data_IF_765922739705
#
_entry.id   IF_765922739705
#
_cell.length_a   1.000
_cell.length_b   1.000
_cell.length_c   1.000
_cell.angle_alpha   90.00
_cell.angle_beta   90.00
_cell.angle_gamma   90.00
#
_symmetry.space_group_name_H-M   'P 1'
#
loop_
_entity.id
_entity.type
_entity.pdbx_description
1 polymer ?
#
# COMPACT_ATOMS: atom_id res chain seq x y z
N UNK A 1 0.56 12.50 15.93
CA UNK A 1 -0.14 12.74 17.13
C UNK A 1 -0.50 14.28 16.51
N UNK A 2 1.29 14.88 16.16
CA UNK A 2 0.94 16.29 15.96
C UNK A 2 0.11 17.01 14.77
N UNK A 3 0.39 15.91 13.51
CA UNK A 3 -0.56 16.33 12.37
C UNK A 3 -2.21 15.96 12.66
N UNK A 4 -2.63 15.27 13.63
CA UNK A 4 -3.95 15.30 13.96
C UNK A 4 -4.76 15.91 15.50
N UNK A 5 -3.67 16.35 15.47
CA UNK A 5 -3.86 17.48 17.28
C UNK A 5 -4.01 16.30 17.98
N UNK A 6 -3.93 15.22 18.06
CA UNK A 6 -4.26 14.41 19.01
C UNK A 6 -3.63 12.88 19.68
N UNK A 7 -3.22 12.83 21.15
CA UNK A 7 -2.77 11.52 21.62
C UNK A 7 -2.66 10.42 20.67
N UNK A 8 -2.58 10.06 19.65
CA UNK A 8 -3.40 8.69 19.29
C UNK A 8 -2.25 7.39 19.61
N UNK A 9 -3.08 6.67 20.08
CA UNK A 9 -2.25 5.26 20.50
C UNK A 9 -1.50 4.49 19.92
N UNK A 10 -0.03 4.08 20.23
CA UNK A 10 0.94 3.82 19.54
C UNK A 10 0.66 2.22 19.20
N UNK A 11 -0.42 1.86 19.65
CA UNK A 11 -0.75 0.47 19.43
C UNK A 11 -1.40 0.39 17.61
N UNK A 12 -1.76 1.33 17.59
CA UNK A 12 -3.05 1.26 16.61
C UNK A 12 -2.66 1.15 15.22
N UNK A 13 -1.34 1.33 14.78
CA UNK A 13 -0.65 1.01 13.95
C UNK A 13 0.48 0.68 13.47
N UNK A 14 1.06 -0.13 13.12
CA UNK A 14 1.89 -0.69 12.64
C UNK A 14 3.55 0.00 12.99
N UNK A 15 3.12 1.37 12.06
CA UNK A 15 4.58 2.56 11.65
C UNK A 15 4.84 3.20 12.71
N UNK A 16 3.37 2.71 14.14
CA UNK A 16 3.96 3.85 15.32
C UNK A 16 4.72 3.25 16.36
N UNK A 17 5.28 2.06 16.16
CA UNK A 17 6.01 1.59 16.97
C UNK A 17 7.50 0.72 16.28
N UNK A 18 9.05 0.81 16.78
CA UNK A 18 9.65 0.48 16.12
C UNK A 18 9.89 -0.79 15.74
N UNK A 19 9.89 -0.90 14.37
CA UNK A 19 9.79 -2.88 14.07
C UNK A 19 11.45 -2.79 13.54
N UNK A 20 11.25 -4.31 13.32
CA UNK A 20 12.79 -5.28 12.41
C UNK A 20 11.77 -6.10 11.03
N UNK A 21 12.65 -5.19 10.18
CA UNK A 21 12.76 -6.16 8.76
C UNK A 21 13.46 -7.78 9.21
N UNK A 22 13.03 -8.61 9.12
CA UNK A 22 13.76 -10.12 9.01
C UNK A 22 15.22 -9.66 8.38
N UNK A 23 16.45 -9.86 8.65
CA UNK A 23 17.16 -10.12 7.82
C UNK A 23 17.96 -9.14 6.62
N UNK A 24 17.26 -7.90 6.90
CA UNK A 24 17.54 -7.08 6.25
C UNK A 24 16.39 -7.74 4.75
N UNK A 25 15.85 -8.20 4.47
CA UNK A 25 15.25 -8.57 3.26
C UNK A 25 14.66 -7.76 2.24
N UNK A 26 14.45 -7.97 0.94
CA UNK A 26 13.66 -6.66 0.33
C UNK A 26 12.72 -7.73 -0.60
N UNK A 27 11.42 -8.16 -0.03
CA UNK A 27 10.22 -8.79 -0.39
C UNK A 27 10.19 -8.63 -1.16
N UNK A 28 9.53 -6.93 -1.58
CA UNK A 28 9.51 -6.57 -2.98
C UNK A 28 9.82 -5.91 -3.79
N UNK A 29 10.90 -6.62 -4.21
CA UNK A 29 11.71 -6.37 -4.99
C UNK A 29 11.35 -6.56 -6.41
N UNK A 30 11.10 -5.48 -7.65
CA UNK A 30 10.48 -5.62 -8.67
C UNK A 30 8.78 -5.46 -8.52
N UNK A 31 8.82 -5.37 -7.73
CA UNK A 31 6.64 -4.64 -7.14
C UNK A 31 7.24 -3.31 -7.35
N UNK A 32 6.46 -2.65 -8.64
CA UNK A 32 5.78 -0.72 -8.60
C UNK A 32 4.32 -0.93 -8.14
N UNK A 33 5.36 -0.17 -6.91
CA UNK A 33 3.73 -0.11 -6.22
C UNK A 33 3.02 2.07 -6.28
N UNK A 34 2.15 2.00 -5.90
CA UNK A 34 1.40 3.11 -6.59
C UNK A 34 0.20 3.14 -4.73
N UNK A 35 0.67 4.43 -3.98
CA UNK A 35 -0.27 4.53 -2.98
C UNK A 35 -1.55 5.30 -3.29
N UNK A 36 -2.83 5.62 -2.80
CA UNK A 36 -3.75 6.38 -3.10
C UNK A 36 -4.81 6.66 -1.95
N UNK A 37 -5.33 7.62 -1.43
CA UNK A 37 -5.93 7.72 -0.23
C UNK A 37 -5.90 7.60 0.83
N UNK A 38 -4.23 7.53 1.17
CA UNK A 38 -3.42 7.95 2.23
C UNK A 38 -2.93 9.42 2.25
N UNK A 39 -2.69 9.92 3.00
CA UNK A 39 -2.45 11.12 3.25
C UNK A 39 -1.40 11.49 4.09
N UNK A 40 -0.37 12.96 4.13
CA UNK A 40 0.43 13.29 5.12
C UNK A 40 1.62 12.20 5.29
N UNK A 41 1.75 12.49 6.63
CA UNK A 41 2.74 11.77 7.47
C UNK A 41 2.67 10.40 6.91
N UNK A 42 1.78 10.01 6.84
CA UNK A 42 0.42 8.14 7.06
C UNK A 42 1.22 7.75 5.41
N UNK A 43 1.53 8.84 4.08
CA UNK A 43 1.73 8.47 2.96
C UNK A 43 3.07 8.20 2.99
N UNK A 44 3.90 9.14 3.58
CA UNK A 44 5.24 9.37 3.67
C UNK A 44 6.02 8.35 4.49
N UNK A 45 5.53 7.79 5.24
CA UNK A 45 6.24 6.81 5.97
C UNK A 45 5.63 5.42 5.35
N UNK A 46 4.52 5.06 4.79
CA UNK A 46 4.30 3.71 3.76
C UNK A 46 4.84 4.00 2.41
N UNK A 47 5.45 4.93 1.23
CA UNK A 47 6.50 4.97 0.72
C UNK A 47 7.88 4.62 0.97
N UNK A 48 8.29 5.13 2.20
CA UNK A 48 9.72 4.99 2.77
C UNK A 48 9.96 3.42 3.09
N UNK A 49 8.89 2.97 3.95
CA UNK A 49 8.68 1.42 3.84
C UNK A 49 8.74 0.27 2.77
N UNK A 50 7.96 0.99 1.50
CA UNK A 50 7.96 0.52 0.30
C UNK A 50 9.58 0.26 -0.55
N UNK A 51 9.81 1.67 -0.29
CA UNK A 51 11.17 1.66 -0.82
C UNK A 51 12.20 0.81 0.11
N UNK A 52 11.94 0.59 1.45
CA UNK A 52 13.00 -0.24 2.01
C UNK A 52 13.00 -1.96 1.89
N UNK A 53 11.68 -2.08 1.55
CA UNK A 53 11.42 -3.39 1.46
C UNK A 53 11.81 -3.73 0.00
N UNK A 54 12.49 -2.81 -1.09
CA UNK A 54 13.13 -3.46 -2.13
C UNK A 54 11.93 -2.19 -3.42
N UNK A 55 10.89 -2.20 -2.89
CA UNK A 55 9.54 -1.96 -4.56
C UNK A 55 10.46 -0.69 -4.98
N UNK A 56 9.94 -0.57 -6.23
CA UNK A 56 10.07 1.20 -6.69
C UNK A 56 8.37 1.33 -6.24
N UNK A 57 8.85 2.87 -5.48
CA UNK A 57 7.54 3.57 -5.35
C UNK A 57 7.12 4.36 -6.67
N UNK A 58 5.84 4.92 -6.85
CA UNK A 58 5.43 5.78 -8.22
C UNK A 58 3.94 6.62 -7.60
N UNK A 59 3.62 7.49 -7.84
CA UNK A 59 2.57 8.72 -7.73
C UNK A 59 1.78 8.02 -8.74
N UNK A 60 2.18 8.05 -10.04
CA UNK A 60 0.99 7.49 -11.54
C UNK A 60 0.53 6.06 -11.13
N UNK A 61 -0.48 6.16 -11.08
CA UNK A 61 -0.67 4.56 -11.23
C UNK A 61 -0.58 4.53 -13.06
N UNK A 62 0.22 3.57 -13.40
CA UNK A 62 0.05 2.94 -15.13
C UNK A 62 0.01 1.44 -15.10
N UNK A 63 -0.71 1.55 -16.64
CA UNK A 63 -0.89 0.69 -16.88
C UNK A 63 0.38 0.06 -17.42
N UNK A 64 0.78 0.71 -18.23
CA UNK A 64 2.47 0.31 -19.13
C UNK A 64 3.12 0.87 -18.85
N UNK A 65 4.81 0.61 -19.16
CA UNK A 65 5.89 1.56 -18.96
C UNK A 65 5.96 2.45 -20.13
N UNK A 66 6.22 3.98 -19.77
CA UNK A 66 6.55 5.25 -20.60
C UNK A 66 7.89 5.71 -20.19
N UNK A 67 8.34 6.65 -20.79
CA UNK A 67 9.52 7.22 -20.50
C UNK A 67 9.70 8.12 -18.81
N UNK A 68 9.02 8.17 -18.12
CA UNK A 68 8.67 8.72 -16.92
C UNK A 68 8.24 7.89 -16.07
N UNK A 69 7.24 6.40 -16.13
CA UNK A 69 6.85 5.61 -14.90
C UNK A 69 7.39 4.19 -15.17
N UNK A 70 7.22 3.40 -14.65
CA UNK A 70 6.81 2.14 -15.04
C UNK A 70 5.89 1.83 -14.88
N UNK A 71 5.21 0.71 -15.30
CA UNK A 71 4.13 0.02 -15.31
C UNK A 71 3.52 -0.76 -13.65
N UNK A 72 2.40 -0.44 -12.68
CA UNK A 72 2.09 -0.18 -11.84
C UNK A 72 2.03 -1.92 -11.71
N UNK A 73 2.41 -2.41 -10.70
CA UNK A 73 2.05 -3.72 -10.41
C UNK A 73 0.74 -3.94 -9.05
N UNK A 74 1.13 -2.79 -7.87
CA UNK A 74 0.52 -3.06 -6.82
C UNK A 74 -0.23 -1.52 -6.47
N UNK A 75 -1.64 -1.56 -6.65
CA UNK A 75 -2.16 -0.60 -5.42
C UNK A 75 -2.54 -0.80 -4.36
N UNK A 76 -2.16 0.43 -3.51
CA UNK A 76 -2.24 0.02 -2.11
C UNK A 76 -3.25 1.54 -2.02
N UNK A 77 -4.67 0.96 -1.13
CA UNK A 77 -5.85 2.23 -1.08
C UNK A 77 -6.44 1.68 0.30
N UNK A 78 -7.50 2.53 0.74
CA UNK A 78 -8.11 2.74 2.06
C UNK A 78 -9.49 1.52 1.45
N UNK A 79 -10.11 2.37 0.70
CA UNK A 79 -11.49 2.17 0.12
C UNK A 79 -11.31 1.42 -1.60
N UNK A 80 -12.75 0.31 -1.67
CA UNK A 80 -12.78 0.16 -3.37
C UNK A 80 -13.14 1.44 -4.04
N UNK A 81 -12.82 2.07 -4.24
CA UNK A 81 -13.33 3.54 -4.79
C UNK A 81 -12.02 4.23 -5.73
N UNK A 82 -12.64 4.98 -6.17
CA UNK A 82 -12.03 6.01 -7.01
C UNK A 82 -11.47 5.72 -8.56
N UNK A 83 -10.63 6.54 -9.00
CA UNK A 83 -10.22 6.45 -10.38
C UNK A 83 -9.13 5.24 -10.71
N UNK A 84 -8.26 5.24 -9.48
CA UNK A 84 -7.25 4.35 -9.19
C UNK A 84 -7.64 3.02 -8.94
N UNK A 85 -8.62 2.77 -8.21
CA UNK A 85 -8.76 1.24 -7.54
C UNK A 85 -9.77 0.59 -8.95
N UNK A 86 -10.57 1.55 -9.70
CA UNK A 86 -11.22 1.11 -10.77
C UNK A 86 -10.29 0.57 -11.89
N UNK A 87 -9.27 1.89 -12.37
CA UNK A 87 -8.23 1.31 -12.79
C UNK A 87 -7.39 0.20 -12.88
N UNK A 88 -7.17 -0.38 -11.73
CA UNK A 88 -6.73 -1.49 -11.10
C UNK A 88 -7.93 -3.06 -11.34
N UNK A 89 -8.55 -2.58 -11.31
CA UNK A 89 -9.79 -3.42 -11.51
C UNK A 89 -9.41 -3.67 -13.14
N UNK A 90 -10.04 -3.30 -13.97
CA UNK A 90 -9.74 -3.01 -15.12
C UNK A 90 -8.31 -3.12 -16.17
N UNK A 91 -7.43 -3.05 -15.53
CA UNK A 91 -5.92 -3.59 -15.67
C UNK A 91 -5.13 -4.85 -14.96
N UNK A 92 -6.30 -5.62 -14.30
CA UNK A 92 -6.34 -6.78 -13.33
C UNK A 92 -4.71 -6.54 -13.00
N UNK A 93 -4.38 -5.45 -12.38
CA UNK A 93 -3.41 -5.30 -10.85
C UNK A 93 -3.89 -5.81 -9.57
N UNK A 94 -2.91 -5.87 -8.79
CA UNK A 94 -3.21 -6.35 -7.25
C UNK A 94 -4.01 -4.88 -6.93
N UNK A 95 -5.17 -4.79 -6.30
CA UNK A 95 -5.38 -3.47 -4.82
C UNK A 95 -5.32 -4.36 -3.87
N UNK A 96 -4.95 -4.00 -2.81
CA UNK A 96 -4.46 -4.22 -1.60
C UNK A 96 -4.53 -2.91 -0.78
N UNK A 97 -4.60 -3.13 0.87
CA UNK A 97 -4.83 -2.38 1.82
C UNK A 97 -3.59 -2.11 2.34
N UNK A 98 -2.93 -0.88 3.35
CA UNK A 98 -1.87 -1.15 3.94
C UNK A 98 -0.73 -2.22 5.00
N UNK A 99 -2.29 -3.04 5.15
CA UNK A 99 -1.98 -4.19 6.22
C UNK A 99 -1.33 -5.20 5.48
N UNK A 100 -1.38 -5.55 4.27
CA UNK A 100 -0.03 -6.14 3.84
C UNK A 100 1.11 -5.59 2.85
N UNK A 101 1.39 -4.24 2.99
CA UNK A 101 2.60 -3.76 3.16
C UNK A 101 3.10 -3.71 4.30
N UNK A 102 2.14 -4.00 5.49
CA UNK A 102 3.11 -3.96 6.97
C UNK A 102 3.41 -5.79 6.98
N UNK A 103 2.29 -6.24 6.74
CA UNK A 103 2.78 -8.10 6.86
C UNK A 103 3.73 -8.36 6.25
N UNK A 104 4.38 -7.67 4.79
CA UNK A 104 5.61 -7.85 4.00
C UNK A 104 6.90 -7.47 4.91
N UNK A 105 6.68 -6.59 5.77
CA UNK A 105 7.47 -5.63 6.25
C UNK A 105 7.67 -7.07 7.76
N UNK A 106 6.97 -7.32 8.12
CA UNK A 106 6.80 -7.47 9.29
C UNK A 106 7.27 -9.41 9.25
N UNK A 107 6.86 -9.91 8.16
CA UNK A 107 7.57 -11.47 7.92
C UNK A 107 8.73 -11.47 7.35
N UNK A 108 9.28 -10.69 6.39
CA UNK A 108 10.57 -10.36 5.43
C UNK A 108 9.49 -11.03 3.94
N UNK A 109 9.00 -11.32 4.03
CA UNK A 109 8.54 -12.31 2.62
C UNK A 109 7.71 -10.95 1.30
N UNK A 110 7.13 -11.76 0.49
CA UNK A 110 6.33 -11.09 -0.06
C UNK A 110 4.62 -11.72 -0.22
N UNK A 111 3.74 -11.80 0.64
CA UNK A 111 2.74 -12.45 1.17
C UNK A 111 1.60 -12.30 0.43
N UNK A 112 0.79 -13.21 0.42
CA UNK A 112 -0.71 -13.03 -0.84
C UNK A 112 -1.16 -11.73 -0.81
N UNK A 113 -1.61 -10.98 -1.89
CA UNK A 113 -2.16 -9.99 -1.71
C UNK A 113 -3.68 -10.29 -1.55
N UNK A 114 -4.42 -11.53 -1.82
CA UNK A 114 -5.43 -12.34 -1.76
C UNK A 114 -5.94 -12.21 -0.34
N UNK A 115 -4.90 -11.41 0.68
CA UNK A 115 -5.07 -12.17 2.11
C UNK A 115 -5.48 -10.53 2.28
N UNK A 116 -5.69 -9.71 1.81
CA UNK A 116 -5.47 -8.48 2.28
C UNK A 116 -6.15 -7.31 1.24
N UNK A 117 -8.09 -7.83 1.00
CA UNK A 117 -8.50 -7.57 -0.36
C UNK A 117 -8.99 -5.97 0.24
N UNK A 118 -9.32 -5.57 -0.28
CA UNK A 118 -9.80 -3.79 -0.54
C UNK A 118 -11.35 -4.10 -0.06
N UNK A 119 -11.65 -3.86 0.90
CA UNK A 119 -13.19 -4.41 1.19
C UNK A 119 -13.65 -2.91 1.02
N UNK A 120 -14.66 -2.56 0.86
CA UNK A 120 -15.67 -1.31 1.34
C UNK A 120 -16.61 -1.68 2.05
N UNK A 121 -16.97 -0.40 2.63
CA UNK A 121 -18.29 -0.39 3.24
C UNK A 121 -19.34 -1.01 2.80
N UNK A 122 -20.19 -2.47 3.61
CA UNK A 122 -21.29 -2.74 3.30
C UNK A 122 -22.60 -2.28 3.12
N UNK A 123 -22.36 -1.35 1.65
CA UNK A 123 -23.89 -0.98 1.44
C UNK A 123 -24.54 -1.01 0.15
N UNK A 124 -23.78 -2.03 -1.14
CA UNK A 124 -24.05 -2.36 -1.88
C UNK A 124 -24.36 -3.72 -2.49
N UNK A 125 -25.30 -4.27 -1.27
CA UNK A 125 -26.08 -5.99 -1.64
C UNK A 125 -27.33 -5.54 -2.06
N UNK A 126 -27.49 -4.24 -2.29
CA UNK A 126 -29.25 -4.21 -2.98
C UNK A 126 -29.29 -3.14 -4.04
N UNK A 127 -29.49 -3.24 -5.26
CA UNK A 127 -30.07 -3.11 -6.46
C UNK A 127 -29.88 -3.77 -7.94
#
# INVERSE_FOLDING_TARGET
CLEVEEVVDPDSCFLFRPFVIPGGAHPLTGCVITISQYIGVERDHMMQLAEMLGAIYQEKFARVNSASCQASTHLICKEPEGSKYAAAKKWKKYATTCNWLFACAKTGELVPVEDFPVLGSENDKQN
#
